data_IF_270253282752
#
_entry.id   IF_270253282752
#
_cell.length_a   1.000
_cell.length_b   1.000
_cell.length_c   1.000
_cell.angle_alpha   90.00
_cell.angle_beta   90.00
_cell.angle_gamma   90.00
#
_symmetry.space_group_name_H-M   'P 1'
#
loop_
_entity.id
_entity.type
_entity.pdbx_description
1 polymer ?
#
# COMPACT_ATOMS: atom_id res chain seq x y z
N UNK A 1 53.89 66.38 34.13
CA UNK A 1 52.70 65.28 34.41
C UNK A 1 52.08 65.39 33.29
N UNK A 2 52.16 64.44 32.35
CA UNK A 2 51.35 64.02 31.42
C UNK A 2 50.64 62.45 31.21
N UNK A 3 49.24 62.99 31.25
CA UNK A 3 48.22 61.92 31.11
C UNK A 3 48.14 60.99 29.87
N UNK A 4 48.47 60.18 29.69
CA UNK A 4 48.54 59.86 27.83
C UNK A 4 47.38 58.84 27.73
N UNK A 5 46.06 59.31 27.56
CA UNK A 5 44.84 58.75 26.68
C UNK A 5 45.55 57.71 25.78
N UNK A 6 45.44 56.33 26.43
CA UNK A 6 44.78 54.98 25.70
C UNK A 6 43.51 55.51 24.76
N UNK A 7 43.03 55.53 23.53
CA UNK A 7 42.02 55.26 23.18
C UNK A 7 42.39 53.72 22.86
N UNK A 8 41.36 53.00 23.33
CA UNK A 8 40.96 51.73 22.90
C UNK A 8 40.16 52.14 21.66
N UNK A 9 40.87 51.09 20.32
CA UNK A 9 40.42 51.11 19.36
C UNK A 9 39.10 49.65 19.67
N UNK A 10 37.76 49.76 19.30
CA UNK A 10 37.03 49.11 19.35
C UNK A 10 36.97 47.95 18.15
N UNK A 11 37.38 47.21 18.27
CA UNK A 11 37.27 45.73 17.56
C UNK A 11 36.03 45.92 16.81
N UNK A 12 35.89 46.14 15.11
CA UNK A 12 34.39 45.70 14.32
C UNK A 12 34.09 44.20 14.90
N UNK A 13 32.88 44.31 14.92
CA UNK A 13 32.04 43.17 15.38
C UNK A 13 31.91 43.04 14.18
N UNK A 14 32.35 41.80 13.79
CA UNK A 14 32.25 40.95 12.40
C UNK A 14 30.54 40.04 12.78
N UNK A 15 29.66 40.79 12.40
CA UNK A 15 28.51 40.35 13.24
C UNK A 15 27.72 39.98 11.55
N UNK A 16 28.03 40.40 10.61
CA UNK A 16 28.00 39.96 9.41
C UNK A 16 27.71 38.30 8.70
N UNK A 17 28.92 37.66 9.35
CA UNK A 17 29.08 36.68 8.96
C UNK A 17 28.28 35.14 8.65
N UNK A 18 27.26 35.48 10.08
CA UNK A 18 26.35 34.58 10.61
C UNK A 18 24.90 34.53 9.75
N UNK A 19 24.54 35.22 8.69
CA UNK A 19 23.01 35.53 8.07
C UNK A 19 23.59 35.27 7.18
N UNK A 20 24.79 35.05 6.48
CA UNK A 20 24.90 34.05 4.84
C UNK A 20 24.83 32.58 5.35
N UNK A 21 25.31 32.13 6.47
CA UNK A 21 25.37 30.43 6.50
C UNK A 21 23.93 30.02 6.75
N UNK A 22 23.25 31.16 7.07
CA UNK A 22 21.52 30.54 7.38
C UNK A 22 20.49 30.29 6.07
N UNK A 23 20.78 31.10 4.88
CA UNK A 23 20.07 31.44 3.86
C UNK A 23 20.30 30.35 3.15
N UNK A 24 21.49 29.53 3.16
CA UNK A 24 21.86 27.92 2.53
C UNK A 24 20.89 27.26 3.21
N UNK A 25 20.65 26.98 4.25
CA UNK A 25 20.10 25.92 5.17
C UNK A 25 18.39 25.84 4.70
N UNK A 26 18.11 26.99 4.53
CA UNK A 26 16.67 27.05 4.03
C UNK A 26 16.36 26.55 2.73
N UNK A 27 16.77 26.68 1.92
CA UNK A 27 16.50 25.71 0.56
C UNK A 27 16.38 24.53 0.83
N UNK A 28 17.31 24.03 1.44
CA UNK A 28 17.81 22.80 1.96
C UNK A 28 16.86 22.02 2.85
N UNK A 29 16.35 22.75 3.36
CA UNK A 29 15.49 22.27 4.62
C UNK A 29 14.42 21.82 3.91
N UNK A 30 13.52 22.90 3.10
CA UNK A 30 12.82 22.68 1.99
C UNK A 30 12.73 21.69 1.25
N UNK A 31 13.81 21.47 0.82
CA UNK A 31 14.16 20.21 0.19
C UNK A 31 13.64 18.95 0.59
N UNK A 32 14.20 18.66 1.41
CA UNK A 32 14.47 17.43 2.43
C UNK A 32 12.96 17.85 3.80
N UNK A 33 12.17 17.91 3.47
CA UNK A 33 11.23 18.49 3.79
C UNK A 33 9.88 17.90 2.99
N UNK A 34 10.06 18.27 1.65
CA UNK A 34 9.34 17.99 0.39
C UNK A 34 9.54 16.59 0.05
N UNK A 35 10.91 16.20 -0.28
CA UNK A 35 11.32 14.95 -0.54
C UNK A 35 10.80 13.71 0.45
N UNK A 36 11.35 14.08 1.85
CA UNK A 36 10.48 13.36 3.03
C UNK A 36 9.12 13.37 3.21
N UNK A 37 8.13 14.39 2.68
CA UNK A 37 6.98 14.40 2.98
C UNK A 37 5.86 13.34 1.47
N UNK A 38 7.06 13.40 0.50
CA UNK A 38 6.48 12.40 -0.58
C UNK A 38 7.20 11.32 -0.31
N UNK A 39 8.00 10.71 0.24
CA UNK A 39 8.16 9.32 0.69
C UNK A 39 7.43 8.68 1.47
N UNK A 40 6.75 9.24 2.58
CA UNK A 40 6.24 8.93 3.62
C UNK A 40 4.68 9.11 2.87
N UNK A 41 4.19 9.93 2.15
CA UNK A 41 3.20 9.76 1.49
C UNK A 41 2.83 8.66 0.61
N UNK A 42 3.76 8.36 -0.22
CA UNK A 42 4.06 6.92 -0.92
C UNK A 42 4.05 5.63 -0.50
N UNK A 43 5.10 5.78 1.04
CA UNK A 43 4.81 4.79 1.40
C UNK A 43 3.65 4.54 1.76
N UNK A 44 2.92 5.42 2.88
CA UNK A 44 1.20 5.06 2.95
C UNK A 44 0.54 4.57 2.19
N UNK A 45 0.45 5.45 0.33
CA UNK A 45 -0.17 4.81 -0.46
C UNK A 45 -0.08 2.67 -0.42
N UNK A 46 1.23 2.35 -0.19
CA UNK A 46 1.31 1.28 -0.88
C UNK A 46 0.66 0.16 0.49
N UNK A 47 1.05 0.64 1.89
CA UNK A 47 0.64 0.40 2.88
C UNK A 47 -1.02 0.13 2.81
N UNK A 48 -1.71 0.78 2.44
CA UNK A 48 -3.11 1.22 2.41
C UNK A 48 -3.69 0.21 0.92
N UNK A 49 -3.11 0.15 -0.06
CA UNK A 49 -3.46 -0.52 -0.62
C UNK A 49 -3.21 -2.07 -0.55
N UNK A 50 -1.92 -2.34 0.11
CA UNK A 50 -1.79 -3.67 1.00
C UNK A 50 -2.80 -3.94 1.53
N UNK A 51 -3.46 -3.99 2.38
CA UNK A 51 -4.64 -3.63 3.38
C UNK A 51 -5.79 -4.11 2.55
N UNK A 52 -6.01 -3.06 1.25
CA UNK A 52 -7.08 -3.50 0.74
C UNK A 52 -7.39 -4.67 0.23
N UNK A 53 -6.08 -4.80 -0.70
CA UNK A 53 -6.28 -6.01 -1.51
C UNK A 53 -5.89 -7.19 -0.72
N UNK A 54 -5.55 -7.06 0.69
CA UNK A 54 -6.28 -8.56 1.85
C UNK A 54 -7.41 -8.56 1.92
N UNK A 55 -7.92 -7.33 2.26
CA UNK A 55 -9.61 -7.80 2.20
C UNK A 55 -9.81 -8.39 1.17
N UNK A 56 -9.90 -7.50 -0.20
CA UNK A 56 -10.22 -8.29 -1.41
C UNK A 56 -10.03 -9.44 -1.76
N UNK A 57 -8.93 -10.19 -1.37
CA UNK A 57 -8.74 -11.70 -1.31
C UNK A 57 -9.26 -12.69 -0.15
N UNK A 58 -9.18 -11.67 0.77
CA UNK A 58 -10.32 -12.37 2.18
C UNK A 58 -11.98 -12.39 1.44
N UNK A 59 -12.50 -11.28 0.82
CA UNK A 59 -14.04 -11.66 0.80
C UNK A 59 -13.84 -12.31 -0.41
N UNK A 60 -12.75 -12.25 -1.33
CA UNK A 60 -13.32 -13.30 -2.43
C UNK A 60 -13.02 -14.75 -1.83
N UNK A 61 -12.39 -15.26 -1.20
CA UNK A 61 -12.29 -16.60 -0.70
C UNK A 61 -13.57 -16.89 0.15
N UNK A 62 -13.95 -16.41 0.99
CA UNK A 62 -14.91 -16.28 2.10
C UNK A 62 -16.19 -16.28 0.98
N UNK A 63 -16.76 -15.55 -0.08
CA UNK A 63 -17.89 -15.78 -0.75
C UNK A 63 -17.88 -17.02 -1.56
N UNK A 64 -17.07 -17.26 -2.06
CA UNK A 64 -16.62 -18.25 -2.66
C UNK A 64 -16.64 -20.00 -2.10
N UNK A 65 -16.30 -19.76 -0.69
CA UNK A 65 -16.54 -21.19 -0.34
C UNK A 65 -18.23 -21.40 0.45
N UNK A 66 -18.89 -20.08 0.34
CA UNK A 66 -19.99 -20.09 0.96
C UNK A 66 -21.12 -19.84 -0.08
N UNK A 67 -20.73 -20.35 -0.97
CA UNK A 67 -21.57 -19.87 -2.30
C UNK A 67 -21.54 -21.84 -2.92
N UNK A 68 -22.83 -22.26 -3.66
CA UNK A 68 -23.25 -23.56 -4.38
C UNK A 68 -23.04 -23.88 -5.04
N UNK A 69 -22.21 -23.48 -5.70
CA UNK A 69 -21.23 -24.30 -6.69
C UNK A 69 -19.71 -22.90 -7.67
N UNK A 70 -19.03 -23.58 -7.97
CA UNK A 70 -18.26 -23.51 -8.29
C UNK A 70 -18.09 -21.69 -9.41
N UNK A 71 -19.64 -21.82 -10.07
CA UNK A 71 -19.21 -20.84 -10.95
C UNK A 71 -20.10 -19.67 -10.46
N UNK A 72 -21.32 -20.01 -9.27
CA UNK A 72 -21.58 -18.96 -8.48
C UNK A 72 -21.00 -18.52 -7.28
N UNK A 73 -19.95 -19.46 -6.59
CA UNK A 73 -18.61 -18.68 -6.10
C UNK A 73 -17.96 -17.85 -6.92
N UNK A 74 -17.44 -18.15 -8.36
CA UNK A 74 -16.14 -17.01 -9.01
C UNK A 74 -17.35 -15.85 -9.03
N UNK A 75 -18.55 -15.75 -9.23
CA UNK A 75 -18.84 -14.35 -9.41
C UNK A 75 -19.30 -13.81 -8.16
N UNK A 76 -19.71 -14.55 -7.31
CA UNK A 76 -19.65 -14.30 -5.76
C UNK A 76 -18.44 -13.87 -5.25
N UNK A 77 -17.23 -13.95 -5.51
CA UNK A 77 -15.72 -13.99 -5.03
C UNK A 77 -15.62 -12.18 -6.18
N UNK A 78 -15.69 -12.71 -7.15
CA UNK A 78 -15.42 -11.31 -8.08
C UNK A 78 -15.96 -9.98 -7.04
N UNK A 79 -17.67 -10.18 -6.87
CA UNK A 79 -17.91 -9.20 -6.36
C UNK A 79 -17.56 -8.91 -5.30
N UNK A 80 -17.62 -8.82 -4.39
CA UNK A 80 -17.18 -9.21 -2.90
C UNK A 80 -15.97 -8.83 -2.87
N UNK A 81 -15.15 -9.22 -3.54
CA UNK A 81 -13.37 -8.54 -3.91
C UNK A 81 -14.00 -7.12 -4.29
N UNK A 82 -14.60 -6.70 -5.70
CA UNK A 82 -14.62 -5.42 -5.82
C UNK A 82 -15.21 -4.19 -4.90
N UNK A 83 -16.25 -5.18 -4.27
CA UNK A 83 -17.19 -4.24 -3.25
C UNK A 83 -16.07 -3.71 -1.78
N UNK A 84 -15.12 -4.93 -1.50
CA UNK A 84 -14.13 -4.80 -0.52
C UNK A 84 -12.76 -3.70 -1.02
N UNK A 85 -12.66 -3.20 -2.18
CA UNK A 85 -11.73 -2.71 -2.85
C UNK A 85 -12.51 -1.37 -2.68
N UNK A 86 -13.26 -1.16 -3.16
CA UNK A 86 -13.90 0.12 -3.31
C UNK A 86 -14.36 1.03 -1.98
N UNK A 87 -14.63 -0.09 -0.81
CA UNK A 87 -14.93 0.24 0.20
C UNK A 87 -13.18 1.05 0.94
N UNK A 88 -13.00 0.90 0.79
CA UNK A 88 -11.11 1.88 0.57
C UNK A 88 -11.20 2.98 -0.75
N UNK A 89 -12.07 3.00 -1.40
CA UNK A 89 -12.02 4.36 -1.93
C UNK A 89 -11.36 4.06 -3.11
N UNK A 90 -10.93 2.52 -3.27
CA UNK A 90 -9.75 2.41 -4.02
C UNK A 90 -10.93 1.92 -5.78
N UNK A 91 -10.22 1.62 -6.98
CA UNK A 91 -10.78 1.69 -8.07
C UNK A 91 -10.98 0.17 -8.25
N UNK A 92 -11.86 -0.48 -7.91
CA UNK A 92 -12.42 -2.08 -8.62
C UNK A 92 -10.95 -2.45 -10.03
N UNK A 93 -11.76 -1.58 -11.31
CA UNK A 93 -11.25 -1.88 -12.76
C UNK A 93 -9.58 -2.18 -12.38
N UNK A 94 -9.01 -1.68 -11.21
CA UNK A 94 -7.14 -1.77 -10.92
C UNK A 94 -7.39 -3.32 -10.40
N UNK A 95 -8.06 -3.96 -9.92
CA UNK A 95 -7.83 -5.21 -9.01
C UNK A 95 -7.68 -6.42 -10.29
N UNK A 96 -7.38 -7.33 -10.02
CA UNK A 96 -6.82 -8.61 -10.43
C UNK A 96 -6.90 -9.34 -9.85
N UNK A 97 -8.01 -10.56 -10.24
CA UNK A 97 -8.08 -11.63 -9.06
C UNK A 97 -8.12 -12.86 -9.66
N UNK A 98 -7.12 -13.85 -9.25
CA UNK A 98 -7.20 -15.53 -9.87
C UNK A 98 -7.19 -16.32 -8.49
N UNK A 99 -7.81 -16.97 -9.23
CA UNK A 99 -8.51 -18.64 -8.35
C UNK A 99 -7.34 -19.35 -8.57
N UNK A 100 -6.23 -20.21 -7.41
CA UNK A 100 -6.00 -20.70 -7.40
C UNK A 100 -6.39 -22.20 -6.65
N UNK A 101 -7.21 -22.72 -7.23
CA UNK A 101 -7.89 -24.27 -6.59
C UNK A 101 -6.86 -25.60 -6.37
N UNK A 102 -6.99 -26.40 -5.93
CA UNK A 102 -6.49 -27.57 -5.70
C UNK A 102 -7.64 -28.83 -5.29
N UNK A 103 -7.81 -29.08 -6.35
CA UNK A 103 -9.17 -30.32 -6.57
C UNK A 103 -10.71 -29.73 -7.08
N UNK A 104 -11.54 -30.40 -7.24
CA UNK A 104 -13.03 -29.29 -7.83
C UNK A 104 -13.45 -28.67 -6.57
N UNK A 105 -14.67 -28.53 -6.49
CA UNK A 105 -15.60 -27.19 -5.91
C UNK A 105 -15.99 -28.93 -4.81
N UNK A 106 -15.55 -29.12 -3.61
CA UNK A 106 -15.53 -30.53 -2.66
C UNK A 106 -15.44 -29.95 -1.77
N UNK A 107 -15.92 -31.00 -0.74
CA UNK A 107 -15.67 -30.31 0.88
C UNK A 107 -14.29 -30.77 1.14
N UNK A 108 -14.18 -29.80 1.94
CA UNK A 108 -12.57 -29.74 2.18
C UNK A 108 -11.36 -29.44 1.11
N UNK A 109 -11.83 -29.43 -0.01
CA UNK A 109 -10.89 -28.63 -1.14
C UNK A 109 -10.37 -27.25 -0.40
N UNK A 110 -9.24 -27.06 -0.87
CA UNK A 110 -8.36 -25.54 -0.60
C UNK A 110 -8.67 -24.67 -1.76
N UNK A 111 -9.12 -23.44 -1.05
CA UNK A 111 -9.43 -22.31 -2.16
C UNK A 111 -8.47 -21.45 -1.92
N UNK A 112 -7.63 -21.15 -2.75
CA UNK A 112 -6.90 -19.92 -2.57
C UNK A 112 -6.66 -18.69 -3.94
N UNK A 113 -7.32 -17.53 -2.91
CA UNK A 113 -7.40 -16.55 -4.04
C UNK A 113 -6.41 -15.35 -4.16
N UNK A 114 -6.09 -15.16 -5.27
CA UNK A 114 -4.80 -14.18 -5.44
C UNK A 114 -5.50 -13.02 -5.51
N UNK A 115 -5.09 -12.07 -5.05
CA UNK A 115 -5.91 -10.61 -5.34
C UNK A 115 -4.33 -9.74 -5.94
N UNK A 116 -4.45 -8.46 -6.66
CA UNK A 116 -3.40 -8.08 -7.14
C UNK A 116 -4.25 -6.86 -7.54
N UNK A 117 -3.34 -5.47 -7.44
CA UNK A 117 -3.78 -4.61 -7.41
C UNK A 117 -2.39 -3.35 -7.81
N UNK A 118 -2.99 -2.34 -9.00
CA UNK A 118 -2.02 -1.54 -9.16
C UNK A 118 -1.93 -0.46 -9.12
N UNK A 119 -0.98 0.37 -8.23
CA UNK A 119 -0.64 1.40 -7.51
C UNK A 119 0.14 2.48 -8.74
N UNK A 120 -0.90 3.48 -9.54
CA UNK A 120 -0.11 4.42 -10.46
C UNK A 120 1.09 4.92 -9.66
N UNK A 121 1.79 5.04 -10.41
CA UNK A 121 3.19 5.94 -10.45
C UNK A 121 2.88 7.52 -9.98
N UNK A 122 3.38 8.09 -9.08
CA UNK A 122 3.20 9.32 -8.49
C UNK A 122 3.71 10.36 -9.62
N UNK A 123 2.50 10.98 -10.36
CA UNK A 123 3.12 11.88 -11.30
C UNK A 123 3.57 13.14 -10.79
N UNK A 124 4.63 13.65 -10.58
CA UNK A 124 4.95 14.82 -10.26
C UNK A 124 4.93 15.59 -10.92
N UNK A 125 4.25 17.49 -10.43
CA UNK A 125 4.20 18.16 -11.25
C UNK A 125 5.85 18.94 -12.01
N UNK A 126 5.31 18.99 -13.11
CA UNK A 126 6.46 19.14 -14.61
C UNK A 126 6.57 18.02 -15.49
N UNK A 127 5.58 16.88 -15.19
CA UNK A 127 6.03 15.63 -16.07
C UNK A 127 7.03 14.90 -15.84
N UNK A 128 7.71 14.99 -14.62
CA UNK A 128 8.94 13.80 -14.03
C UNK A 128 7.98 12.77 -13.27
N UNK A 129 7.44 11.99 -14.21
CA UNK A 129 7.27 10.58 -13.24
C UNK A 129 8.38 10.12 -12.57
N UNK A 130 8.05 10.08 -11.39
CA UNK A 130 9.43 8.90 -10.56
C UNK A 130 9.13 7.72 -10.29
N UNK A 131 9.11 6.41 -10.73
CA UNK A 131 9.05 5.15 -10.63
C UNK A 131 7.81 4.87 -11.88
N UNK A 132 7.66 3.35 -11.46
CA UNK A 132 6.99 2.61 -12.70
C UNK A 132 5.53 2.61 -11.74
N UNK A 133 4.21 2.14 -12.21
CA UNK A 133 3.40 1.30 -11.63
C UNK A 133 4.04 0.35 -10.15
N UNK A 134 3.49 0.00 -9.21
CA UNK A 134 3.85 -0.86 -7.98
C UNK A 134 2.97 -1.43 -8.04
N UNK A 135 3.09 -3.11 -8.08
CA UNK A 135 1.81 -3.92 -7.75
C UNK A 135 2.24 -4.44 -6.60
N UNK A 136 0.63 -4.44 -6.16
CA UNK A 136 0.62 -5.46 -4.37
C UNK A 136 -0.04 -6.35 -4.76
N UNK A 137 0.31 -7.73 -4.08
CA UNK A 137 -0.20 -9.13 -4.19
C UNK A 137 -0.14 -9.35 -3.08
N UNK A 138 -1.39 -10.37 -2.59
CA UNK A 138 -1.84 -11.06 -1.47
C UNK A 138 -2.67 -12.37 -1.94
N UNK A 139 -2.50 -12.99 -0.74
CA UNK A 139 -3.02 -14.25 -0.95
C UNK A 139 -3.64 -14.73 0.23
N UNK A 140 -5.04 -15.21 0.16
CA UNK A 140 -5.84 -16.31 0.92
C UNK A 140 -6.53 -17.10 0.66
N UNK A 141 -6.46 -17.93 1.78
CA UNK A 141 -6.81 -19.23 1.33
C UNK A 141 -8.07 -19.62 2.29
N UNK A 142 -8.94 -20.42 2.06
CA UNK A 142 -9.93 -20.76 2.66
C UNK A 142 -10.38 -22.67 2.72
N UNK A 143 -11.03 -23.20 3.40
CA UNK A 143 -11.25 -24.64 3.12
C UNK A 143 -13.05 -24.52 3.18
N UNK A 144 -13.35 -25.10 1.64
CA UNK A 144 -15.06 -25.73 1.86
C UNK A 144 -15.08 -26.82 2.99
N UNK A 145 -16.34 -26.14 3.75
CA UNK A 145 -16.84 -26.79 4.97
C UNK A 145 -16.48 -28.17 4.59
N UNK A 146 -16.03 -29.23 5.89
CA UNK A 146 -16.40 -30.77 5.28
C UNK A 146 -17.42 -31.22 5.54
N UNK A 147 -18.85 -30.50 6.45
CA UNK A 147 -20.27 -30.92 6.63
C UNK A 147 -20.97 -30.74 5.77
N UNK A 148 -20.80 -29.71 5.00
CA UNK A 148 -21.50 -29.40 3.82
C UNK A 148 -22.11 -30.04 2.85
N UNK A 149 -23.69 -30.02 2.67
CA UNK A 149 -24.37 -31.01 2.21
C UNK A 149 -24.43 -30.53 0.95
N UNK A 150 -24.76 -31.79 -0.22
CA UNK A 150 -24.33 -31.41 -1.62
C UNK A 150 -23.66 -31.44 -2.21
N UNK A 151 -22.55 -31.02 -1.84
CA UNK A 151 -20.88 -31.26 -2.38
C UNK A 151 -20.43 -32.93 -2.56
N UNK A 152 -19.96 -33.08 -3.32
CA UNK A 152 -19.28 -34.41 -3.36
C UNK A 152 -18.08 -34.55 -2.80
N UNK A 153 -18.06 -36.05 -2.10
CA UNK A 153 -16.44 -36.19 -0.92
C UNK A 153 -15.91 -36.23 -1.49
N UNK A 154 -14.82 -35.19 -1.47
CA UNK A 154 -13.13 -35.23 -2.21
C UNK A 154 -12.48 -35.22 -0.78
N UNK A 155 -11.28 -36.24 -0.83
CA UNK A 155 -10.58 -36.11 -0.09
C UNK A 155 -10.83 -36.27 1.73
N UNK A 156 -9.35 -36.55 2.58
CA UNK A 156 -9.99 -36.60 3.72
C UNK A 156 -9.46 -35.15 4.00
N UNK A 157 -10.27 -34.31 4.92
CA UNK A 157 -10.23 -32.81 5.98
C UNK A 157 -9.04 -32.90 6.77
N UNK A 158 -7.93 -33.75 6.61
CA UNK A 158 -6.40 -33.60 7.47
C UNK A 158 -6.40 -35.24 7.53
N UNK A 159 -5.04 -34.78 7.10
CA UNK A 159 -3.57 -35.78 7.36
C UNK A 159 -2.50 -34.21 7.50
#
# INVERSE_FOLDING_TARGET
>A
MTLSHHRRAAAPLDAERGVVGGLEVLPFGILVFVVGSLLIANAWAVIDAKLATTAAAREAARSYVESDSATTGADAATQAAEEAISSYGRDAARLRLELEQEGGFARCSRVTFVASYEIPAISLPFGIGFGGPIEVRTRHSEIIDPLRSGLPPEGSCGD
#
